data_IF_182934810497
#
_entry.id   IF_182934810497
#
_cell.length_a   1.000
_cell.length_b   1.000
_cell.length_c   1.000
_cell.angle_alpha   90.00
_cell.angle_beta   90.00
_cell.angle_gamma   90.00
#
_symmetry.space_group_name_H-M   'P 1'
#
loop_
_entity.id
_entity.type
_entity.pdbx_description
1 polymer ?
#
# COMPACT_ATOMS: atom_id res chain seq x y z
N UNK A 1 -0.53 7.46 -6.95
CA UNK A 1 0.18 6.47 -7.41
C UNK A 1 -0.91 5.60 -7.12
N UNK A 2 -1.21 4.82 -8.15
CA UNK A 2 -2.01 3.65 -8.39
C UNK A 2 -1.41 2.49 -8.53
N UNK A 3 -1.54 1.33 -7.44
CA UNK A 3 -1.16 0.23 -7.20
C UNK A 3 -2.34 -1.04 -7.84
N UNK A 4 -1.42 -2.51 -8.06
CA UNK A 4 -2.31 -3.09 -7.85
C UNK A 4 -1.55 -4.44 -7.18
N UNK A 5 -2.16 -4.76 -6.00
CA UNK A 5 -1.63 -5.88 -5.03
C UNK A 5 -2.04 -7.31 -5.05
N UNK A 6 -1.32 -8.22 -5.89
CA UNK A 6 -1.60 -9.34 -6.06
C UNK A 6 -0.70 -10.63 -4.89
N UNK A 7 -1.25 -11.49 -4.88
CA UNK A 7 -1.11 -12.28 -3.14
C UNK A 7 -0.76 -11.31 -2.01
N UNK A 8 -1.47 -10.46 -1.94
CA UNK A 8 -1.37 -9.48 -0.79
C UNK A 8 -1.14 -9.77 0.60
N UNK A 9 -1.61 -11.16 0.51
CA UNK A 9 -1.51 -11.77 2.16
C UNK A 9 -2.18 -10.83 3.05
N UNK A 10 -1.36 -10.16 3.78
CA UNK A 10 -1.53 -9.66 5.54
C UNK A 10 -1.51 -8.05 4.66
N UNK A 11 -1.13 -7.66 3.73
CA UNK A 11 -0.68 -6.35 2.81
C UNK A 11 0.09 -5.84 3.15
N UNK A 12 1.43 -6.40 2.63
CA UNK A 12 3.09 -5.90 3.27
C UNK A 12 3.13 -4.93 2.72
N UNK A 13 3.03 -4.96 1.08
CA UNK A 13 3.32 -3.92 -0.20
C UNK A 13 1.72 -2.74 0.10
N UNK A 14 0.85 -3.18 0.27
CA UNK A 14 0.30 -2.42 0.39
C UNK A 14 0.73 -0.86 1.76
N UNK A 15 0.93 -1.83 3.45
CA UNK A 15 1.63 -0.49 3.84
C UNK A 15 2.89 0.03 3.73
N UNK A 16 3.91 -0.83 2.95
CA UNK A 16 4.95 -0.29 2.70
C UNK A 16 4.85 0.93 1.39
N UNK A 17 3.99 0.76 0.26
CA UNK A 17 3.84 1.52 -0.48
C UNK A 17 2.93 3.29 0.43
N UNK A 18 2.23 2.86 1.46
CA UNK A 18 1.20 4.06 1.92
C UNK A 18 2.67 4.65 2.74
N UNK A 19 3.17 3.85 3.34
CA UNK A 19 4.02 4.44 4.15
C UNK A 19 5.41 5.09 3.28
N UNK A 20 6.01 4.50 2.20
CA UNK A 20 6.79 5.02 1.25
C UNK A 20 6.44 6.51 0.97
N UNK A 21 5.57 6.63 0.08
CA UNK A 21 4.80 8.17 -0.29
C UNK A 21 4.46 8.74 0.93
N UNK A 22 3.96 8.55 1.99
CA UNK A 22 3.63 9.33 2.95
C UNK A 22 5.12 9.80 3.67
N UNK A 23 6.34 9.53 3.42
CA UNK A 23 7.54 9.74 3.70
C UNK A 23 7.88 10.80 2.63
N UNK A 24 7.81 10.44 1.12
CA UNK A 24 7.92 11.35 0.17
C UNK A 24 7.73 12.65 0.25
N UNK A 25 6.36 12.96 1.18
CA UNK A 25 5.60 13.97 1.00
C UNK A 25 6.43 14.79 2.37
N UNK A 26 6.97 14.14 3.01
CA UNK A 26 7.42 14.95 4.18
C UNK A 26 8.64 15.27 3.86
N UNK A 27 9.55 14.60 3.76
CA UNK A 27 10.92 14.82 3.18
C UNK A 27 10.71 16.08 1.92
N UNK A 28 9.99 16.34 0.85
CA UNK A 28 9.79 17.25 -0.13
C UNK A 28 9.42 18.63 0.91
N UNK A 29 8.15 18.41 1.55
CA UNK A 29 7.94 19.42 2.48
C UNK A 29 9.41 20.15 3.17
N UNK A 30 9.94 19.21 4.08
CA UNK A 30 11.09 19.88 4.19
C UNK A 30 12.16 20.11 4.07
N UNK A 31 12.39 19.26 2.50
CA UNK A 31 13.57 20.09 1.81
C UNK A 31 13.30 21.70 1.14
N UNK A 32 12.08 21.80 1.43
CA UNK A 32 10.80 23.03 0.67
C UNK A 32 11.60 23.81 2.72
N UNK A 33 11.71 23.39 3.22
CA UNK A 33 11.52 24.13 4.71
C UNK A 33 12.81 24.54 5.66
N UNK A 34 13.77 23.58 4.83
CA UNK A 34 15.24 23.74 5.51
C UNK A 34 15.52 25.58 5.82
N UNK A 35 14.51 26.59 6.22
CA UNK A 35 14.51 27.52 6.89
C UNK A 35 13.83 27.76 8.38
N UNK A 36 13.34 26.74 8.56
CA UNK A 36 12.34 26.44 10.52
C UNK A 36 12.83 25.33 11.21
N UNK A 37 13.50 25.16 11.99
CA UNK A 37 13.97 24.25 13.11
C UNK A 37 12.61 24.54 14.17
N UNK A 38 11.87 23.59 14.55
CA UNK A 38 10.86 23.65 15.78
C UNK A 38 11.25 21.82 16.10
N UNK A 39 11.08 21.80 17.37
CA UNK A 39 11.28 20.48 18.01
C UNK A 39 9.92 20.05 18.15
N UNK A 40 10.10 18.51 18.13
CA UNK A 40 8.48 17.75 18.36
C UNK A 40 8.85 16.81 19.54
N UNK A 41 7.91 17.14 20.22
CA UNK A 41 7.74 16.76 21.50
C UNK A 41 6.32 15.77 21.37
N UNK A 42 5.90 14.85 21.07
CA UNK A 42 5.01 13.86 20.83
C UNK A 42 4.08 13.19 22.26
N UNK A 43 2.69 14.04 22.11
CA UNK A 43 1.79 13.26 23.16
C UNK A 43 0.11 13.05 22.33
N UNK A 44 -0.13 12.37 22.22
CA UNK A 44 -1.44 12.33 21.87
C UNK A 44 -2.90 12.53 22.04
N UNK A 45 -3.53 13.14 21.38
CA UNK A 45 -5.25 13.80 21.69
C UNK A 45 -5.82 14.29 20.30
N UNK A 46 -6.96 13.70 20.26
CA UNK A 46 -7.55 14.08 19.05
C UNK A 46 -8.46 15.75 19.25
N UNK A 47 -7.74 16.24 17.41
CA UNK A 47 -8.56 17.48 17.41
C UNK A 47 -7.72 18.21 16.38
N UNK A 48 -8.82 18.20 15.38
CA UNK A 48 -8.47 19.07 14.13
C UNK A 48 -7.66 20.52 14.33
N UNK A 49 -6.74 20.69 14.00
CA UNK A 49 -6.11 22.00 13.88
C UNK A 49 -6.17 22.03 12.58
N UNK A 50 -7.44 23.53 12.88
CA UNK A 50 -6.87 24.66 11.86
C UNK A 50 -5.76 25.76 12.12
N UNK A 51 -4.54 25.67 10.86
CA UNK A 51 -3.83 26.66 11.02
C UNK A 51 -3.25 27.77 9.84
N UNK A 52 -4.04 28.76 10.35
CA UNK A 52 -3.72 29.94 9.21
C UNK A 52 -2.48 30.48 9.26
N UNK A 53 -1.73 30.43 8.51
CA UNK A 53 -0.89 31.40 8.33
C UNK A 53 -0.37 31.55 7.15
N UNK A 54 -0.08 33.50 7.11
CA UNK A 54 -0.29 34.33 5.95
C UNK A 54 1.63 33.57 5.57
N UNK A 55 1.43 34.25 3.95
CA UNK A 55 2.25 34.98 3.06
C UNK A 55 3.30 33.99 2.00
N UNK A 56 2.93 34.37 1.02
CA UNK A 56 3.53 34.69 0.04
C UNK A 56 4.88 33.95 -0.77
N UNK A 57 4.60 32.59 -0.53
CA UNK A 57 5.12 31.04 -1.44
C UNK A 57 4.67 30.79 -2.21
N UNK A 58 5.18 30.67 -3.51
CA UNK A 58 4.14 30.68 -4.67
C UNK A 58 3.69 28.98 -4.99
N UNK A 59 2.45 29.37 -5.42
CA UNK A 59 1.70 27.92 -5.21
C UNK A 59 2.23 26.90 -5.86
N UNK A 60 2.97 26.01 -5.31
CA UNK A 60 3.34 24.78 -6.07
C UNK A 60 1.80 23.58 -5.26
N UNK A 61 1.01 23.64 -5.81
CA UNK A 61 0.04 22.90 -5.52
C UNK A 61 0.37 21.44 -5.11
N UNK A 62 1.09 21.15 -4.05
CA UNK A 62 2.03 19.73 -3.76
C UNK A 62 0.36 19.33 -3.54
N UNK A 63 -0.16 18.24 -4.46
CA UNK A 63 -1.13 17.33 -4.50
C UNK A 63 -0.32 15.87 -3.71
N UNK A 64 -1.53 16.28 -2.77
CA UNK A 64 -0.76 14.98 -1.30
C UNK A 64 -0.88 13.54 -2.33
N UNK A 65 0.66 13.45 -2.76
CA UNK A 65 1.09 12.29 -3.14
C UNK A 65 1.05 11.08 -2.54
N UNK A 66 -0.35 10.54 -3.19
CA UNK A 66 -1.17 9.16 -2.26
C UNK A 66 -0.69 7.61 -2.54
N UNK A 67 0.01 6.66 -2.48
CA UNK A 67 0.32 5.55 -3.05
C UNK A 67 -2.05 4.86 -2.88
N UNK A 68 -2.71 4.74 -3.60
CA UNK A 68 -3.81 3.66 -3.76
C UNK A 68 -4.02 2.60 -4.32
N UNK A 69 -4.60 1.55 -3.44
CA UNK A 69 -4.57 0.89 -4.22
C UNK A 69 -5.80 -0.08 -4.68
N UNK A 70 -5.68 -0.07 -6.19
CA UNK A 70 -7.00 0.05 -6.99
C UNK A 70 -7.39 -1.41 -7.16
N UNK A 71 -6.14 -2.37 -6.80
CA UNK A 71 -6.95 -3.86 -7.06
C UNK A 71 -5.61 -4.28 -5.65
N UNK A 72 -6.33 -5.69 -5.52
CA UNK A 72 -5.81 -6.05 -4.42
C UNK A 72 -6.23 -7.96 -4.33
N UNK A 73 -5.68 -8.93 -4.37
CA UNK A 73 -6.41 -10.41 -4.28
C UNK A 73 -5.47 -11.30 -3.65
N UNK A 74 -6.47 -12.23 -2.83
CA UNK A 74 -5.47 -13.12 -1.97
C UNK A 74 -6.50 -14.40 -1.73
N UNK A 75 -6.33 -15.49 -2.01
CA UNK A 75 -7.17 -16.60 -2.16
C UNK A 75 -7.32 -17.30 -0.48
N UNK A 76 -6.33 -16.63 0.65
CA UNK A 76 -5.84 -17.41 1.88
C UNK A 76 -7.28 -17.10 2.88
N UNK A 77 -8.07 -17.34 3.42
CA UNK A 77 -9.72 -16.90 4.16
C UNK A 77 -8.96 -16.55 5.36
N UNK A 78 -7.58 -16.46 5.69
CA UNK A 78 -7.24 -16.09 7.13
C UNK A 78 -6.56 -14.80 6.79
N UNK A 79 -5.77 -14.94 5.96
CA UNK A 79 -5.03 -13.67 4.82
C UNK A 79 -6.44 -12.72 4.33
N UNK A 80 -6.77 -12.70 3.99
CA UNK A 80 -8.13 -11.88 3.32
C UNK A 80 -8.91 -11.00 4.96
N UNK A 81 -9.04 -12.01 5.97
CA UNK A 81 -9.63 -11.40 7.11
C UNK A 81 -8.71 -10.42 7.98
N UNK A 82 -7.66 -10.74 8.01
CA UNK A 82 -6.45 -9.63 8.36
C UNK A 82 -6.55 -8.50 7.60
N UNK A 83 -6.05 -8.82 6.12
CA UNK A 83 -6.27 -7.82 5.05
C UNK A 83 -7.09 -6.97 5.85
N UNK A 84 -8.45 -7.20 5.35
CA UNK A 84 -9.99 -6.69 5.63
C UNK A 84 -10.04 -5.63 6.67
N UNK A 85 -9.24 -6.33 7.82
CA UNK A 85 -9.54 -5.64 8.94
C UNK A 85 -8.66 -4.42 9.28
N UNK A 86 -7.44 -4.38 8.06
CA UNK A 86 -6.51 -3.55 8.18
C UNK A 86 -6.14 -2.57 7.30
N UNK A 87 -7.04 -2.87 6.21
CA UNK A 87 -7.51 -1.91 5.12
C UNK A 87 -8.86 -2.17 4.55
N UNK A 88 -10.32 -1.97 5.43
CA UNK A 88 -11.82 -2.01 5.33
C UNK A 88 -11.88 -1.13 3.82
N UNK A 89 -10.98 -0.05 3.41
CA UNK A 89 -11.53 0.71 2.72
C UNK A 89 -11.10 -0.05 0.78
N UNK A 90 -10.45 -1.22 0.94
CA UNK A 90 -9.76 -1.68 -0.35
C UNK A 90 -10.49 -3.02 -0.33
N UNK A 91 -11.10 -3.21 -1.77
CA UNK A 91 -11.90 -4.47 -1.75
C UNK A 91 -10.82 -5.58 -2.27
N UNK A 92 -10.99 -6.58 -1.49
CA UNK A 92 -10.11 -8.01 -2.04
C UNK A 92 -10.63 -8.41 -2.35
N UNK A 93 -9.90 -9.08 -3.98
CA UNK A 93 -10.65 -10.03 -4.89
C UNK A 93 -10.11 -11.66 -4.63
N UNK A 94 -10.34 -12.75 -4.90
CA UNK A 94 -10.04 -14.22 -4.48
C UNK A 94 -9.39 -14.56 -5.42
N UNK A 95 -9.06 -15.98 -5.64
CA UNK A 95 -8.13 -16.44 -6.56
C UNK A 95 -8.29 -15.56 -8.00
N UNK A 96 -6.62 -15.59 -8.05
CA UNK A 96 -6.33 -14.37 -9.32
C UNK A 96 -5.78 -15.51 -10.80
N UNK A 97 -6.14 -16.72 -10.66
CA UNK A 97 -6.15 -17.36 -11.44
C UNK A 97 -7.43 -17.34 -12.76
N UNK A 98 -8.73 -17.14 -11.73
CA UNK A 98 -10.20 -16.91 -12.60
C UNK A 98 -9.87 -15.91 -13.24
N UNK A 99 -10.59 -15.74 -14.48
CA UNK A 99 -11.12 -14.98 -15.49
C UNK A 99 -11.62 -13.82 -14.81
N UNK A 100 -12.95 -14.25 -13.96
CA UNK A 100 -13.79 -13.22 -13.56
C UNK A 100 -13.06 -12.25 -12.79
N UNK A 101 -12.03 -12.63 -11.85
CA UNK A 101 -10.97 -11.85 -10.91
C UNK A 101 -10.07 -11.25 -11.93
N UNK A 102 -9.82 -11.68 -13.31
CA UNK A 102 -8.71 -10.83 -13.51
C UNK A 102 -9.61 -9.79 -14.73
N UNK A 103 -10.79 -9.73 -14.86
CA UNK A 103 -11.58 -9.14 -15.18
C UNK A 103 -11.73 -7.42 -14.43
N UNK A 104 -11.42 -7.40 -13.03
CA UNK A 104 -11.78 -6.47 -12.26
C UNK A 104 -10.62 -6.10 -11.89
N UNK A 105 -9.66 -6.34 -12.48
CA UNK A 105 -8.55 -5.11 -12.80
C UNK A 105 -8.13 -3.99 -13.34
N UNK A 106 -8.02 -3.24 -13.43
CA UNK A 106 -7.83 -2.05 -14.06
C UNK A 106 -7.14 -1.61 -15.08
N UNK A 107 -7.50 -1.58 -16.48
CA UNK A 107 -6.21 -1.51 -17.21
C UNK A 107 -4.94 -0.23 -16.59
N UNK A 108 -5.32 1.10 -16.54
CA UNK A 108 -4.39 1.86 -15.88
C UNK A 108 -4.10 1.16 -14.63
N UNK A 109 -2.47 1.51 -13.96
CA UNK A 109 -2.20 1.34 -12.56
C UNK A 109 -0.56 1.46 -13.09
N UNK A 110 -0.15 2.22 -12.12
CA UNK A 110 1.38 2.68 -12.12
C UNK A 110 2.45 1.92 -11.69
N UNK A 111 2.13 0.63 -10.36
CA UNK A 111 3.08 -0.34 -10.15
C UNK A 111 1.86 -1.49 -9.76
N UNK A 112 2.78 -2.55 -10.26
CA UNK A 112 2.24 -4.30 -9.77
C UNK A 112 3.44 -4.68 -8.57
N UNK A 113 2.81 -4.68 -7.13
CA UNK A 113 3.17 -5.88 -6.68
C UNK A 113 2.42 -6.97 -6.28
N UNK A 114 3.37 -8.06 -6.23
CA UNK A 114 3.43 -9.27 -6.57
C UNK A 114 4.62 -10.70 -5.29
N UNK A 115 3.94 -10.90 -4.64
CA UNK A 115 4.45 -11.46 -3.49
C UNK A 115 4.00 -13.43 -4.05
N UNK A 116 4.71 -13.52 -4.99
CA UNK A 116 3.96 -14.95 -5.41
C UNK A 116 4.49 -16.05 -4.68
N UNK A 117 3.71 -17.00 -4.76
CA UNK A 117 3.78 -18.43 -3.64
C UNK A 117 4.96 -18.87 -4.29
N UNK A 118 5.88 -19.33 -3.02
CA UNK A 118 7.49 -19.49 -3.65
C UNK A 118 7.64 -21.05 -3.24
N UNK A 119 6.52 -21.29 -2.91
CA UNK A 119 6.54 -23.15 -2.67
C UNK A 119 7.92 -23.92 -3.36
N UNK A 120 7.01 -23.77 -4.70
CA UNK A 120 7.78 -24.62 -5.97
C UNK A 120 9.29 -24.37 -5.81
N UNK A 121 9.93 -23.53 -5.58
CA UNK A 121 11.19 -22.40 -5.25
C UNK A 121 12.08 -22.95 -3.95
N UNK A 122 11.40 -22.56 -3.19
CA UNK A 122 12.13 -23.11 -1.86
C UNK A 122 13.03 -24.32 -1.47
N UNK A 123 14.15 -24.00 -1.04
CA UNK A 123 14.83 -25.03 -0.73
C UNK A 123 14.20 -25.85 0.40
N UNK A 124 13.55 -25.16 1.44
CA UNK A 124 13.10 -25.86 2.47
C UNK A 124 12.18 -27.23 1.93
N UNK A 125 11.59 -27.05 0.26
CA UNK A 125 10.57 -27.69 0.10
C UNK A 125 11.14 -28.79 -0.48
N UNK A 126 10.71 -30.11 -0.55
CA UNK A 126 10.72 -31.78 -1.05
C UNK A 126 10.21 -31.30 -2.78
N UNK A 127 10.93 -31.65 -3.65
CA UNK A 127 10.21 -31.52 -5.19
C UNK A 127 8.78 -32.36 -5.23
N UNK A 128 8.72 -33.55 -4.05
CA UNK A 128 7.16 -34.39 -4.58
C UNK A 128 6.62 -33.91 -3.31
N UNK A 129 6.93 -32.50 -2.00
CA UNK A 129 5.81 -32.35 -1.29
C UNK A 129 5.09 -31.13 -1.20
N UNK A 130 4.76 -30.80 -2.40
CA UNK A 130 4.42 -29.66 -3.52
C UNK A 130 2.53 -29.77 -2.98
N UNK A 131 1.95 -29.10 -2.98
CA UNK A 131 0.31 -29.63 -3.09
C UNK A 131 -0.32 -28.96 -3.99
N UNK A 132 -1.13 -29.47 -4.38
CA UNK A 132 -1.84 -29.21 -5.75
C UNK A 132 -2.20 -27.71 -6.21
N UNK A 133 -2.43 -26.78 -4.78
CA UNK A 133 -3.27 -25.73 -5.13
C UNK A 133 -1.75 -24.45 -4.61
N UNK A 134 -0.74 -24.35 -5.64
CA UNK A 134 0.24 -23.89 -4.86
C UNK A 134 -0.37 -21.64 -5.55
N UNK A 135 -0.92 -22.17 -6.46
CA UNK A 135 -1.93 -21.13 -7.17
C UNK A 135 -2.72 -20.13 -6.66
#
# INVERSE_FOLDING_TARGET
MDFVDLFAGVGGFHLALRRAMSQYVVKSLHASADTATLPLHLRGGGGELSAKSTNHAKNAKISKLHARCVFASEIDTNAKATYTLNFPSTRLFGDITQESTQKAIPSDFDILCAGFPCQAFSVAIPPNSLPNDIL
#
